data_IF_306603436224
#
_entry.id   IF_306603436224
#
_cell.length_a   1.000
_cell.length_b   1.000
_cell.length_c   1.000
_cell.angle_alpha   90.00
_cell.angle_beta   90.00
_cell.angle_gamma   90.00
#
_symmetry.space_group_name_H-M   'P 1'
#
loop_
_entity.id
_entity.type
_entity.pdbx_description
1 polymer ?
#
# COMPACT_ATOMS: atom_id res chain seq x y z
N UNK A 1 40.19 52.63 -48.31
CA UNK A 1 39.79 52.14 -47.43
C UNK A 1 38.35 51.73 -47.88
N UNK A 2 37.81 50.49 -46.98
CA UNK A 2 37.07 49.20 -46.96
C UNK A 2 35.44 49.96 -47.19
N UNK A 3 34.50 48.39 -48.43
CA UNK A 3 33.15 49.10 -47.72
C UNK A 3 32.92 47.46 -48.51
N UNK A 4 33.25 46.23 -48.73
CA UNK A 4 32.34 45.51 -49.63
C UNK A 4 32.29 43.90 -48.77
N UNK A 5 31.88 43.80 -47.66
CA UNK A 5 31.80 42.54 -47.31
C UNK A 5 30.30 42.15 -46.23
N UNK A 6 29.44 43.59 -46.29
CA UNK A 6 28.85 43.17 -45.52
C UNK A 6 26.93 42.03 -45.30
N UNK A 7 26.43 42.21 -46.68
CA UNK A 7 25.38 41.54 -47.31
C UNK A 7 25.42 40.14 -47.28
N UNK A 8 26.26 39.23 -47.55
CA UNK A 8 26.25 38.08 -47.56
C UNK A 8 26.38 37.14 -46.29
N UNK A 9 26.20 38.04 -45.25
CA UNK A 9 26.32 36.83 -44.19
C UNK A 9 24.67 36.87 -43.52
N UNK A 10 23.88 38.14 -43.79
CA UNK A 10 22.39 38.35 -43.20
C UNK A 10 21.99 36.86 -44.16
N UNK A 11 21.68 36.58 -45.27
CA UNK A 11 21.16 35.80 -46.08
C UNK A 11 21.38 34.22 -45.83
N UNK A 12 22.20 33.47 -45.00
CA UNK A 12 22.46 32.20 -44.72
C UNK A 12 22.18 31.92 -43.09
N UNK A 13 22.20 32.91 -42.35
CA UNK A 13 21.45 33.09 -41.16
C UNK A 13 20.52 32.03 -40.94
N UNK A 14 18.98 32.87 -41.43
CA UNK A 14 17.78 31.69 -41.51
C UNK A 14 17.79 30.15 -42.03
N UNK A 15 19.13 29.91 -43.17
CA UNK A 15 19.20 28.29 -43.86
C UNK A 15 19.62 27.65 -42.98
N UNK A 16 20.84 28.23 -42.02
CA UNK A 16 21.81 27.62 -40.81
C UNK A 16 20.97 27.74 -39.71
N UNK A 17 19.95 28.01 -39.55
CA UNK A 17 18.78 27.93 -37.72
C UNK A 17 18.28 27.00 -38.16
N UNK A 18 17.42 26.47 -39.43
CA UNK A 18 16.95 25.72 -40.25
C UNK A 18 17.83 24.63 -39.73
N UNK A 19 18.72 24.62 -40.36
CA UNK A 19 19.66 23.09 -40.38
C UNK A 19 20.11 22.70 -39.20
N UNK A 20 20.01 23.52 -38.13
CA UNK A 20 20.18 23.20 -36.62
C UNK A 20 19.15 22.83 -35.78
N UNK A 21 17.57 23.20 -36.24
CA UNK A 21 16.33 22.72 -36.00
C UNK A 21 16.03 22.07 -36.12
N UNK A 22 16.18 21.07 -37.11
CA UNK A 22 15.75 19.94 -37.58
C UNK A 22 16.50 18.63 -36.70
N UNK A 23 18.01 18.66 -36.60
CA UNK A 23 18.51 17.68 -36.11
C UNK A 23 18.19 17.65 -34.66
N UNK A 24 17.75 19.16 -34.12
CA UNK A 24 17.45 19.42 -32.58
C UNK A 24 16.34 18.97 -32.59
N UNK A 25 14.93 18.71 -33.22
CA UNK A 25 13.84 18.09 -33.13
C UNK A 25 13.64 16.51 -33.29
N UNK A 26 14.62 16.18 -34.05
CA UNK A 26 14.46 14.71 -34.89
C UNK A 26 15.37 13.90 -32.91
N UNK A 27 16.08 14.61 -32.57
CA UNK A 27 16.89 14.15 -31.33
C UNK A 27 16.18 14.16 -30.21
N UNK A 28 15.39 15.24 -29.88
CA UNK A 28 14.19 15.43 -28.65
C UNK A 28 13.07 14.67 -29.20
N UNK A 29 12.92 14.07 -30.25
CA UNK A 29 12.19 13.59 -30.76
C UNK A 29 12.14 11.86 -30.32
N UNK A 30 13.55 11.89 -30.76
CA UNK A 30 14.01 10.56 -30.26
C UNK A 30 14.22 10.00 -28.58
N UNK A 31 14.69 11.65 -28.15
CA UNK A 31 14.86 11.09 -26.76
C UNK A 31 13.30 11.01 -26.64
N UNK A 32 12.41 11.69 -26.44
CA UNK A 32 11.41 11.46 -26.32
C UNK A 32 10.76 10.05 -26.12
N UNK A 33 11.58 9.58 -27.68
CA UNK A 33 10.38 7.78 -27.44
C UNK A 33 11.48 6.71 -26.85
N UNK A 34 12.54 7.59 -26.38
CA UNK A 34 13.82 6.75 -25.61
C UNK A 34 13.29 6.67 -24.20
N UNK A 35 12.73 7.57 -23.83
CA UNK A 35 12.33 8.04 -21.71
C UNK A 35 11.57 6.80 -21.49
N UNK A 36 10.62 5.78 -21.81
CA UNK A 36 9.41 5.24 -21.41
C UNK A 36 10.09 4.16 -21.70
N UNK A 37 10.44 2.99 -20.70
CA UNK A 37 10.92 2.06 -20.59
C UNK A 37 10.00 1.13 -21.26
N UNK A 38 9.02 0.44 -21.51
CA UNK A 38 8.92 -0.98 -21.94
C UNK A 38 7.43 -1.06 -20.91
N UNK A 39 6.55 -0.66 -20.06
CA UNK A 39 5.55 -1.04 -19.14
C UNK A 39 5.37 -2.46 -20.01
N UNK A 40 5.87 -3.48 -18.99
CA UNK A 40 5.46 -4.77 -19.37
C UNK A 40 3.94 -5.47 -18.74
N UNK A 41 2.95 -4.93 -19.60
CA UNK A 41 1.88 -5.28 -18.83
C UNK A 41 1.28 -6.75 -19.19
N UNK A 42 1.08 -7.47 -18.40
CA UNK A 42 0.87 -8.93 -18.71
C UNK A 42 -0.63 -9.18 -17.82
N UNK A 43 -1.69 -9.28 -19.02
CA UNK A 43 -2.59 -9.48 -18.61
C UNK A 43 -2.61 -10.93 -18.47
N UNK A 44 -3.54 -11.26 -17.33
CA UNK A 44 -3.81 -12.20 -16.80
C UNK A 44 -4.97 -12.58 -16.24
N UNK A 45 -5.43 -13.46 -16.00
CA UNK A 45 -6.97 -13.95 -15.61
C UNK A 45 -6.43 -14.58 -13.71
N UNK A 46 -7.48 -14.38 -12.67
CA UNK A 46 -8.29 -14.48 -11.46
C UNK A 46 -8.19 -16.17 -11.44
N UNK A 47 -7.22 -16.80 -10.41
CA UNK A 47 -7.61 -17.94 -10.13
C UNK A 47 -8.32 -18.19 -8.98
N UNK A 48 -7.71 -17.64 -7.52
CA UNK A 48 -8.33 -17.13 -6.41
C UNK A 48 -7.72 -16.37 -5.89
N UNK A 49 -8.07 -15.86 -4.96
CA UNK A 49 -8.11 -14.71 -3.77
C UNK A 49 -7.52 -15.63 -2.60
N UNK A 50 -6.60 -15.42 -1.50
CA UNK A 50 -6.03 -15.96 -0.91
C UNK A 50 -6.62 -15.14 0.70
N UNK A 51 -6.38 -13.85 0.51
CA UNK A 51 -6.63 -13.01 1.67
C UNK A 51 -6.89 -11.37 0.99
N UNK A 52 -6.79 -10.56 1.88
CA UNK A 52 -7.63 -9.15 1.50
C UNK A 52 -6.02 -8.38 0.71
N UNK A 53 -4.99 -8.53 0.24
CA UNK A 53 -3.31 -8.45 -0.53
C UNK A 53 -3.41 -9.33 -1.41
N UNK A 54 -3.74 -10.99 -1.48
CA UNK A 54 -3.10 -11.31 -2.00
C UNK A 54 -3.90 -12.27 -3.27
N UNK A 55 -3.37 -11.93 -4.05
CA UNK A 55 -4.20 -12.61 -5.53
C UNK A 55 -3.59 -13.92 -5.99
N UNK A 56 -4.27 -15.19 -6.41
CA UNK A 56 -3.38 -15.97 -7.38
C UNK A 56 -4.01 -16.07 -8.55
N UNK A 57 -2.66 -16.36 -9.66
CA UNK A 57 -3.12 -16.13 -11.06
C UNK A 57 -3.17 -17.43 -11.70
N UNK A 58 -4.10 -17.64 -12.78
CA UNK A 58 -4.08 -18.49 -13.09
C UNK A 58 -3.32 -19.27 -13.99
N UNK A 59 -1.95 -18.62 -14.07
CA UNK A 59 0.02 -19.25 -14.57
C UNK A 59 0.57 -19.50 -13.40
N UNK A 60 -0.03 -19.74 -12.21
CA UNK A 60 0.31 -20.20 -10.93
C UNK A 60 1.50 -19.27 -10.21
N UNK A 61 1.39 -17.80 -10.45
CA UNK A 61 1.74 -16.56 -9.69
C UNK A 61 1.13 -16.77 -8.35
N UNK A 62 1.67 -16.09 -7.27
CA UNK A 62 0.67 -15.65 -6.25
C UNK A 62 1.57 -14.56 -6.14
N UNK A 63 0.62 -13.24 -6.55
CA UNK A 63 1.14 -11.97 -6.32
C UNK A 63 0.16 -10.88 -4.91
N UNK A 64 1.05 -10.40 -4.43
CA UNK A 64 0.76 -9.25 -3.48
C UNK A 64 0.44 -8.46 -3.71
N UNK A 65 -0.49 -7.46 -3.03
CA UNK A 65 -0.64 -5.97 -3.62
C UNK A 65 0.07 -5.00 -3.05
N UNK A 66 0.96 -4.50 -3.57
CA UNK A 66 2.46 -3.36 -3.18
C UNK A 66 1.63 -1.94 -2.35
N UNK A 67 2.53 -1.95 -1.61
CA UNK A 67 1.81 -0.79 -0.70
C UNK A 67 0.50 -1.14 0.13
N UNK A 68 0.20 -2.35 0.00
CA UNK A 68 -1.40 -2.60 0.64
C UNK A 68 -0.84 -3.78 1.81
N UNK A 69 -1.53 -4.08 3.01
CA UNK A 69 -0.99 -4.57 3.99
C UNK A 69 -2.32 -4.97 4.43
N UNK A 70 -3.12 -6.11 4.30
CA UNK A 70 -4.48 -6.30 4.73
C UNK A 70 -4.54 -7.60 5.86
N UNK A 71 -5.37 -7.48 6.91
CA UNK A 71 -5.32 -8.25 8.05
C UNK A 71 -5.55 -9.47 7.81
N UNK A 72 -4.69 -10.16 8.54
CA UNK A 72 -4.79 -11.90 8.48
C UNK A 72 -6.28 -12.42 8.34
N UNK A 73 -6.76 -13.58 8.09
CA UNK A 73 -8.32 -13.90 8.61
C UNK A 73 -8.93 -14.16 8.78
N UNK A 74 -7.87 -14.61 10.48
CA UNK A 74 -8.37 -14.37 11.52
C UNK A 74 -8.75 -13.44 12.80
N UNK A 75 -8.09 -12.06 11.94
CA UNK A 75 -8.03 -10.48 12.39
C UNK A 75 -9.20 -10.01 12.06
N UNK A 76 -9.52 -9.23 13.08
CA UNK A 76 -10.75 -8.29 12.31
C UNK A 76 -10.64 -7.33 11.54
N UNK A 77 -11.57 -6.95 10.17
CA UNK A 77 -11.43 -6.83 8.70
C UNK A 77 -10.66 -7.86 7.53
N UNK A 78 -9.99 -8.73 8.36
CA UNK A 78 -9.59 -10.12 7.06
C UNK A 78 -10.61 -10.25 6.43
N UNK A 79 -11.60 -10.62 7.27
CA UNK A 79 -12.72 -11.48 6.20
C UNK A 79 -13.15 -10.26 5.00
N UNK A 80 -13.59 -9.02 5.63
CA UNK A 80 -13.82 -8.14 4.53
C UNK A 80 -12.72 -7.03 4.00
N UNK A 81 -11.46 -7.37 4.30
CA UNK A 81 -10.80 -7.00 3.39
C UNK A 81 -10.73 -8.32 2.05
N UNK A 82 -10.75 -9.51 2.14
CA UNK A 82 -10.64 -10.69 1.26
C UNK A 82 -12.10 -10.67 0.14
N UNK A 83 -13.14 -10.47 1.25
CA UNK A 83 -14.41 -10.03 0.26
C UNK A 83 -14.10 -8.76 -0.68
N UNK A 84 -13.95 -7.80 -0.44
CA UNK A 84 -13.47 -6.31 -0.69
C UNK A 84 -12.81 -6.96 -1.97
N UNK A 85 -11.68 -7.86 -1.87
CA UNK A 85 -10.71 -7.87 -3.08
C UNK A 85 -11.68 -9.03 -4.00
N UNK A 86 -11.93 -9.78 -3.70
CA UNK A 86 -12.80 -10.86 -4.41
C UNK A 86 -13.57 -9.97 -5.52
N UNK A 87 -14.23 -9.35 -5.06
CA UNK A 87 -15.39 -8.52 -5.70
C UNK A 87 -14.59 -6.66 -6.46
N UNK A 88 -13.61 -6.42 -6.29
CA UNK A 88 -13.15 -5.67 -7.07
C UNK A 88 -12.81 -6.35 -8.39
N UNK A 89 -11.74 -7.99 -8.26
CA UNK A 89 -11.27 -8.76 -9.23
C UNK A 89 -12.47 -9.50 -10.02
N UNK A 90 -13.43 -10.24 -9.25
CA UNK A 90 -13.87 -10.98 -10.20
C UNK A 90 -14.57 -10.77 -11.30
N UNK A 91 -14.10 -11.59 -12.26
CA UNK A 91 -14.87 -11.61 -13.87
C UNK A 91 -14.04 -10.48 -14.53
N UNK A 92 -13.06 -9.51 -13.61
CA UNK A 92 -12.33 -9.12 -14.94
C UNK A 92 -10.84 -9.34 -15.42
N UNK A 93 -10.31 -8.84 -16.24
CA UNK A 93 -9.45 -8.81 -16.52
C UNK A 93 -7.97 -8.27 -15.48
N UNK A 94 -7.05 -8.86 -15.25
CA UNK A 94 -5.85 -8.35 -14.38
C UNK A 94 -4.82 -7.73 -15.31
N UNK A 95 -4.08 -6.90 -14.69
CA UNK A 95 -2.88 -6.05 -15.60
C UNK A 95 -2.61 -6.04 -14.46
N UNK A 96 -1.39 -6.62 -14.59
CA UNK A 96 -0.11 -6.34 -13.52
C UNK A 96 0.92 -5.41 -13.88
N UNK A 97 1.18 -4.57 -13.06
CA UNK A 97 2.56 -3.26 -13.24
C UNK A 97 3.42 -3.20 -12.38
N UNK A 98 4.47 -2.59 -12.74
CA UNK A 98 5.27 -2.02 -11.37
C UNK A 98 6.09 -3.28 -10.39
N UNK A 99 6.02 -4.66 -10.96
CA UNK A 99 6.27 -5.61 -10.23
C UNK A 99 7.66 -5.47 -9.53
N UNK A 100 7.52 -5.42 -8.42
CA UNK A 100 9.02 -5.80 -7.47
C UNK A 100 8.93 -7.25 -6.57
N UNK A 101 10.40 -7.71 -6.11
CA UNK A 101 10.57 -8.49 -5.42
C UNK A 101 10.90 -8.38 -4.22
N UNK A 102 9.83 -8.38 -3.01
CA UNK A 102 10.26 -8.31 -1.54
C UNK A 102 11.13 -9.09 -1.20
N UNK A 103 11.99 -9.17 0.24
CA UNK A 103 12.84 -9.75 0.80
C UNK A 103 12.80 -11.41 0.91
N UNK A 104 11.48 -11.69 0.90
CA UNK A 104 10.72 -12.99 1.18
C UNK A 104 10.93 -13.93 -0.19
N UNK A 105 10.52 -13.17 -1.33
CA UNK A 105 10.52 -13.80 -2.85
C UNK A 105 9.26 -13.44 -3.70
N UNK A 106 8.66 -12.90 -2.17
CA UNK A 106 7.40 -12.45 -3.40
C UNK A 106 6.69 -11.58 -3.67
N UNK A 107 6.20 -11.60 -5.13
CA UNK A 107 6.29 -10.93 -5.93
C UNK A 107 5.26 -9.67 -5.68
N UNK A 108 5.55 -8.49 -5.24
CA UNK A 108 4.87 -7.00 -5.43
C UNK A 108 4.17 -6.56 -6.02
N UNK A 109 3.29 -6.51 -6.76
CA UNK A 109 2.47 -5.17 -7.80
C UNK A 109 1.41 -4.22 -7.56
N UNK A 110 1.78 -3.74 -8.47
CA UNK A 110 0.52 -2.60 -8.85
C UNK A 110 -0.84 -3.43 -9.68
N UNK A 111 -1.94 -3.67 -9.61
CA UNK A 111 -2.99 -4.52 -9.95
C UNK A 111 -4.14 -3.73 -10.37
N UNK A 112 -4.78 -3.53 -11.60
CA UNK A 112 -5.45 -3.25 -12.37
C UNK A 112 -6.61 -4.58 -12.39
N UNK A 113 -7.52 -3.97 -12.57
CA UNK A 113 -8.87 -4.92 -12.39
C UNK A 113 -9.66 -3.65 -13.36
N UNK A 114 -10.29 -4.23 -14.96
CA UNK A 114 -10.71 -3.64 -15.73
C UNK A 114 -10.60 -2.11 -15.76
N UNK A 115 -9.34 -1.20 -15.61
CA UNK A 115 -8.74 -0.36 -15.30
C UNK A 115 -8.62 0.48 -14.31
N UNK A 116 -9.16 -0.36 -13.21
CA UNK A 116 -9.22 0.84 -12.03
C UNK A 116 -7.86 0.07 -11.28
N UNK A 117 -7.37 1.26 -10.32
CA UNK A 117 -6.24 0.69 -9.58
C UNK A 117 -6.80 -0.19 -8.41
N UNK A 118 -6.67 -1.59 -8.14
CA UNK A 118 -7.07 -2.47 -6.96
C UNK A 118 -6.46 -2.14 -5.66
N UNK A 119 -5.49 -1.53 -5.87
CA UNK A 119 -4.31 -1.67 -4.44
C UNK A 119 -4.97 -0.29 -3.97
N UNK A 120 -5.22 0.66 -4.63
CA UNK A 120 -5.81 2.13 -4.57
C UNK A 120 -7.53 2.02 -3.86
N UNK A 121 -8.43 1.39 -3.96
CA UNK A 121 -9.63 0.70 -3.71
C UNK A 121 -9.53 0.01 -2.28
N UNK A 122 -8.59 -0.74 -1.99
CA UNK A 122 -8.22 -1.59 -1.34
C UNK A 122 -7.95 -0.70 0.10
N UNK A 123 -6.77 0.38 0.18
CA UNK A 123 -6.54 1.39 1.22
C UNK A 123 -7.49 1.92 1.03
N UNK A 124 -8.59 2.74 0.24
CA UNK A 124 -9.42 3.63 0.23
C UNK A 124 -10.58 3.57 1.11
N UNK A 125 -11.21 2.03 1.06
CA UNK A 125 -12.02 1.73 1.88
C UNK A 125 -11.74 1.29 3.33
N UNK A 126 -10.53 1.28 3.84
CA UNK A 126 -9.90 1.33 5.06
C UNK A 126 -9.70 -0.17 5.55
N UNK A 127 -10.26 -1.24 4.49
CA UNK A 127 -9.73 -2.83 4.80
C UNK A 127 -8.58 -2.80 5.06
N UNK A 128 -7.44 -2.24 4.27
CA UNK A 128 -5.94 -2.55 4.56
C UNK A 128 -5.34 -1.18 4.92
N UNK A 129 -4.00 -1.48 5.60
CA UNK A 129 -2.99 -0.75 6.33
C UNK A 129 -1.78 -0.37 4.57
N UNK A 130 -1.62 0.74 4.81
CA UNK A 130 -0.40 1.47 3.70
C UNK A 130 0.70 1.35 3.91
N UNK A 131 1.79 0.51 3.86
CA UNK A 131 3.32 0.43 3.92
C UNK A 131 3.82 1.16 2.59
N UNK A 132 5.07 1.76 3.19
CA UNK A 132 6.16 2.75 2.22
C UNK A 132 6.96 1.98 1.24
N UNK A 133 6.58 1.88 0.18
CA UNK A 133 7.64 1.33 -0.95
C UNK A 133 7.67 2.42 -2.31
N UNK A 134 7.96 2.49 -3.20
CA UNK A 134 8.92 3.56 -4.54
C UNK A 134 7.74 3.25 -5.57
N UNK A 135 6.94 3.58 -6.12
CA UNK A 135 5.99 3.32 -7.47
C UNK A 135 5.38 4.67 -7.96
N UNK A 136 5.28 4.47 -8.97
CA UNK A 136 4.94 5.67 -9.81
C UNK A 136 2.58 5.92 -8.78
N UNK A 137 2.37 4.89 -8.14
CA UNK A 137 0.99 5.27 -7.28
C UNK A 137 1.27 5.62 -5.87
N UNK A 138 2.53 5.55 -5.34
CA UNK A 138 2.61 5.87 -4.01
C UNK A 138 1.88 7.15 -3.34
N UNK A 139 2.11 8.29 -3.94
CA UNK A 139 1.80 9.47 -3.45
C UNK A 139 0.00 9.05 -3.31
N UNK A 140 -0.59 9.03 -4.40
CA UNK A 140 -1.87 8.52 -4.52
C UNK A 140 -2.71 7.44 -3.13
N UNK A 141 -1.85 6.65 -2.82
CA UNK A 141 -2.24 5.62 -2.35
C UNK A 141 -2.18 6.07 -0.62
N UNK A 142 -0.77 7.13 -0.13
CA UNK A 142 -0.11 7.22 1.10
C UNK A 142 -1.64 8.33 1.51
N UNK A 143 -2.10 9.68 0.83
CA UNK A 143 -3.18 10.17 0.42
C UNK A 143 -4.57 9.74 1.19
N UNK A 144 -4.77 8.07 0.11
CA UNK A 144 -5.73 7.61 0.37
C UNK A 144 -5.56 6.86 1.84
N UNK A 145 -4.88 6.33 2.08
CA UNK A 145 -4.76 5.83 3.33
C UNK A 145 -5.23 7.23 4.43
N UNK A 146 -4.19 7.96 4.62
CA UNK A 146 -4.76 8.97 5.61
C UNK A 146 -6.13 9.72 5.45
N UNK A 147 -6.86 9.92 4.65
CA UNK A 147 -8.12 9.70 4.32
C UNK A 147 -8.86 8.72 4.64
N UNK A 148 -8.56 7.25 4.49
CA UNK A 148 -9.66 6.21 5.23
C UNK A 148 -9.25 6.20 6.62
N UNK A 149 -8.26 6.37 7.41
CA UNK A 149 -7.62 6.71 8.82
C UNK A 149 -8.30 7.84 9.71
N UNK A 150 -8.30 9.08 8.62
CA UNK A 150 -8.97 10.24 9.35
C UNK A 150 -10.57 10.20 9.36
N UNK A 151 -10.95 9.16 7.96
CA UNK A 151 -12.54 9.09 8.63
C UNK A 151 -13.23 7.56 9.14
N UNK A 152 -11.91 7.37 9.61
CA UNK A 152 -12.13 6.07 10.86
C UNK A 152 -13.04 4.63 10.07
N UNK A 153 -12.53 4.20 8.84
CA UNK A 153 -12.90 3.32 7.71
C UNK A 153 -12.22 2.23 8.40
N UNK A 154 -13.23 1.05 7.59
CA UNK A 154 -12.55 -0.21 8.00
C UNK A 154 -12.10 -0.90 9.09
N UNK A 155 -10.54 -1.00 9.05
CA UNK A 155 -9.92 -1.41 10.24
C UNK A 155 -9.64 -0.33 11.20
N UNK A 156 -9.93 1.29 11.12
CA UNK A 156 -9.64 2.15 11.49
C UNK A 156 -10.71 2.70 12.04
N UNK A 157 -11.91 2.00 12.55
CA UNK A 157 -12.84 2.19 12.93
C UNK A 157 -12.84 1.78 14.36
N UNK A 158 -13.79 1.61 15.06
CA UNK A 158 -14.02 1.07 16.68
C UNK A 158 -14.27 -0.14 16.78
N UNK A 159 -14.47 -0.63 15.47
CA UNK A 159 -14.58 -2.33 15.14
C UNK A 159 -13.27 -2.65 15.11
N UNK A 160 -12.29 -2.41 15.03
CA UNK A 160 -10.63 -3.20 14.90
C UNK A 160 -9.97 -2.10 16.20
N UNK A 161 -10.39 -0.63 15.60
CA UNK A 161 -9.76 0.22 16.66
C UNK A 161 -9.92 0.60 17.92
N UNK A 162 -9.66 0.05 19.03
CA UNK A 162 -10.76 0.37 20.07
C UNK A 162 -9.46 0.59 21.48
N UNK A 163 -10.27 1.67 22.47
CA UNK A 163 -9.64 2.27 23.06
C UNK A 163 -9.82 1.37 24.60
N UNK A 164 -11.33 1.65 24.55
CA UNK A 164 -12.00 0.73 25.59
C UNK A 164 -12.88 -0.60 24.67
N UNK A 165 -13.34 -1.16 25.55
CA UNK A 165 -13.71 -2.70 25.25
C UNK A 165 -15.29 -2.80 25.19
N UNK A 166 -15.97 -2.75 23.65
CA UNK A 166 -17.52 -2.08 24.05
C UNK A 166 -18.53 -3.31 24.30
N UNK A 167 -17.88 -4.36 23.45
CA UNK A 167 -18.60 -5.57 23.22
C UNK A 167 -18.38 -6.42 25.03
N UNK A 168 -17.66 -6.13 25.73
CA UNK A 168 -16.97 -7.29 26.61
C UNK A 168 -16.41 -5.56 27.92
N UNK A 169 -16.76 -4.76 28.57
CA UNK A 169 -16.13 -3.98 29.63
C UNK A 169 -15.75 -4.42 30.39
N UNK A 170 -15.84 -5.78 31.10
CA UNK A 170 -15.54 -6.87 32.31
C UNK A 170 -13.93 -6.94 31.71
N UNK A 171 -13.85 -7.63 30.83
CA UNK A 171 -12.44 -8.21 29.84
C UNK A 171 -11.64 -6.54 29.71
N UNK A 172 -11.14 -6.53 30.37
CA UNK A 172 -10.67 -5.04 30.78
C UNK A 172 -8.56 -5.16 30.24
N UNK A 173 -8.60 -6.10 30.78
CA UNK A 173 -6.81 -6.77 30.38
C UNK A 173 -6.07 -6.42 28.84
N UNK A 174 -5.42 -5.16 28.26
CA UNK A 174 -5.19 -4.91 27.01
C UNK A 174 -3.54 -5.62 26.54
N UNK A 175 -4.20 -6.19 25.79
CA UNK A 175 -2.99 -6.56 24.66
C UNK A 175 -2.84 -6.40 23.35
N UNK A 176 -1.21 -5.90 23.89
CA UNK A 176 -1.05 -4.84 22.71
C UNK A 176 0.62 -5.59 22.25
N UNK A 177 1.02 -5.04 20.88
CA UNK A 177 2.20 -5.45 20.17
C UNK A 177 2.83 -4.35 20.09
N UNK A 178 3.95 -4.37 20.34
CA UNK A 178 4.96 -3.40 19.60
C UNK A 178 5.40 -3.93 18.95
N UNK A 179 4.89 -2.62 17.62
CA UNK A 179 5.61 -2.61 16.18
C UNK A 179 6.99 -2.24 15.78
N UNK A 180 7.66 -2.23 16.36
CA UNK A 180 9.28 -2.05 16.10
C UNK A 180 9.43 -3.75 16.54
N UNK A 181 9.48 -4.33 17.83
CA UNK A 181 9.81 -5.37 18.40
C UNK A 181 9.24 -6.36 18.33
N UNK A 182 8.25 -6.54 17.90
CA UNK A 182 7.30 -7.40 18.36
C UNK A 182 6.21 -8.03 19.05
N UNK A 183 7.25 -7.42 20.32
CA UNK A 183 7.37 -7.75 21.75
C UNK A 183 5.05 -7.45 22.35
N UNK A 184 5.04 -8.68 22.55
CA UNK A 184 3.60 -8.64 22.99
C UNK A 184 3.90 -8.74 24.38
N UNK A 185 2.80 -7.54 24.99
CA UNK A 185 2.65 -6.94 25.86
C UNK A 185 1.00 -6.26 26.62
N UNK A 186 0.87 -6.82 27.97
CA UNK A 186 -0.29 -7.03 28.34
C UNK A 186 0.07 -5.54 29.66
N UNK A 187 -1.41 -4.70 29.92
CA UNK A 187 -2.19 -4.24 30.51
C UNK A 187 -2.87 -3.86 31.13
N UNK A 188 -2.74 -3.89 32.26
CA UNK A 188 -3.78 -4.35 33.80
C UNK A 188 -4.34 -2.89 33.74
N UNK A 189 -5.88 -2.59 34.00
CA UNK A 189 -6.53 -0.92 34.75
C UNK A 189 -5.29 -0.54 36.22
N UNK A 190 -4.88 0.64 35.57
CA UNK A 190 -3.94 1.30 36.65
C UNK A 190 -2.69 1.45 36.30
N UNK A 191 -2.10 0.48 35.37
CA UNK A 191 -0.42 0.78 34.44
C UNK A 191 -0.58 2.12 33.74
N UNK A 192 0.25 2.64 33.86
CA UNK A 192 1.34 3.90 33.56
C UNK A 192 0.55 4.39 31.92
N UNK A 193 0.42 2.86 31.11
CA UNK A 193 0.34 3.02 29.90
C UNK A 193 -1.36 2.57 29.33
N UNK A 194 -2.13 2.44 30.28
CA UNK A 194 -3.03 1.64 30.04
C UNK A 194 -4.29 2.52 29.24
N UNK A 195 -4.05 3.88 29.79
CA UNK A 195 -5.18 4.71 29.61
C UNK A 195 -5.05 5.46 28.09
N UNK A 196 -4.12 5.01 27.13
CA UNK A 196 -3.15 5.25 25.93
C UNK A 196 -2.94 4.40 25.05
N UNK A 197 -2.49 3.10 25.69
CA UNK A 197 -2.72 2.02 24.60
C UNK A 197 -4.06 1.43 24.21
N UNK A 198 -3.98 1.30 22.74
CA UNK A 198 -5.39 1.06 21.64
C UNK A 198 -5.24 -0.15 21.41
N UNK A 199 -6.27 -1.05 21.09
CA UNK A 199 -6.03 -2.44 21.05
C UNK A 199 -6.03 -2.32 19.11
N UNK A 200 -5.10 -2.64 18.87
CA UNK A 200 -5.59 -2.41 16.95
C UNK A 200 -5.83 -3.87 16.82
N UNK A 201 -7.07 -4.54 16.67
CA UNK A 201 -7.36 -6.10 16.47
C UNK A 201 -6.84 -6.65 14.97
N UNK A 202 -6.69 -5.58 14.04
CA UNK A 202 -6.33 -6.27 12.81
C UNK A 202 -4.98 -6.87 12.72
N UNK A 203 -4.71 -6.19 13.73
CA UNK A 203 -2.91 -7.31 13.78
C UNK A 203 -2.61 -8.05 14.97
N UNK A 204 -3.80 -8.34 15.36
CA UNK A 204 -3.71 -9.76 16.70
C UNK A 204 -3.46 -9.14 18.04
N UNK A 205 -3.95 -7.76 18.18
CA UNK A 205 -4.01 -7.35 19.43
C UNK A 205 -5.27 -7.66 20.31
N UNK A 206 -5.47 -7.58 21.07
CA UNK A 206 -7.14 -8.30 22.12
C UNK A 206 -6.90 -7.95 23.24
N UNK A 207 -8.54 -8.07 23.64
CA UNK A 207 -8.99 -8.10 24.61
C UNK A 207 -8.80 -9.23 25.94
N UNK A 208 -8.49 -9.31 27.31
CA UNK A 208 -8.39 -10.51 27.82
C UNK A 208 -9.48 -10.30 28.87
N UNK A 209 -9.90 -11.02 29.64
CA UNK A 209 -11.03 -10.96 31.20
C UNK A 209 -9.81 -11.40 32.22
N UNK A 210 -8.50 -11.82 31.75
CA UNK A 210 -7.73 -12.13 32.73
C UNK A 210 -6.08 -11.98 32.55
N UNK A 211 -5.23 -11.85 33.52
CA UNK A 211 -3.81 -12.20 33.31
C UNK A 211 -3.53 -13.39 32.40
N UNK A 212 -3.99 -14.29 33.36
CA UNK A 212 -4.01 -15.74 32.93
C UNK A 212 -4.11 -16.15 31.32
N UNK A 213 -5.15 -15.47 30.91
CA UNK A 213 -5.80 -15.69 29.67
C UNK A 213 -4.39 -14.98 28.42
N UNK A 214 -4.03 -13.60 28.81
CA UNK A 214 -3.43 -12.95 28.09
C UNK A 214 -1.83 -13.69 28.10
N UNK A 215 -1.27 -14.66 29.27
CA UNK A 215 -0.46 -15.31 29.06
C UNK A 215 -0.73 -16.37 28.51
N UNK A 216 -1.64 -16.83 28.45
CA UNK A 216 -1.96 -18.28 27.42
C UNK A 216 -1.82 -18.09 25.73
N UNK A 217 -2.06 -16.44 25.51
CA UNK A 217 -2.24 -16.32 24.31
C UNK A 217 -0.93 -15.64 24.06
N UNK A 218 0.19 -15.80 24.64
CA UNK A 218 1.75 -15.17 24.39
C UNK A 218 1.96 -13.64 24.83
N UNK A 219 1.31 -13.12 26.01
CA UNK A 219 1.23 -11.64 26.17
C UNK A 219 2.22 -11.85 27.36
N UNK A 220 3.00 -11.27 27.32
CA UNK A 220 3.79 -10.67 28.53
C UNK A 220 3.94 -9.44 29.97
N UNK A 221 3.80 -9.49 31.33
CA UNK A 221 3.39 -8.30 31.47
C UNK A 221 4.09 -7.45 31.13
N UNK A 222 3.66 -6.17 30.99
CA UNK A 222 4.47 -5.18 30.54
C UNK A 222 5.45 -4.87 31.76
N UNK A 223 6.62 -3.89 31.83
CA UNK A 223 7.64 -3.65 32.94
C UNK A 223 6.84 -2.30 33.44
N UNK A 224 6.07 -1.80 32.68
CA UNK A 224 5.63 -0.52 33.61
C UNK A 224 3.83 -0.48 34.41
N UNK A 225 3.33 -1.67 34.46
CA UNK A 225 2.67 -2.17 35.24
C UNK A 225 3.08 -2.88 36.33
N UNK A 226 3.60 -1.48 37.40
CA UNK A 226 3.53 -2.19 38.89
C UNK A 226 2.42 -2.30 39.74
#
# INVERSE_FOLDING_TARGET
MPAANQKKVRSLVPLLGLLLLIPSLLVNAYFLKKTRPPVTVQETELLAVSDGDSLVLTDGRQVRLRHVDAPELGFCGGQEAKDLLTELVKGKSLTISEEVTDYHGRPLALVYAGGDLVNLAMVESGWARYHTDKSSAALQLREAANRAREGNLGIFSPLCYQKENPDNPACAVKGNIDKNSDARKYYLPGCAQYNFTIIEKDIGESWFCSEKEALAAGFSKAATCR
#
